data_IF_811794090429
#
_entry.id   IF_811794090429
#
_cell.length_a   1.000
_cell.length_b   1.000
_cell.length_c   1.000
_cell.angle_alpha   90.00
_cell.angle_beta   90.00
_cell.angle_gamma   90.00
#
_symmetry.space_group_name_H-M   'P 1'
#
loop_
_entity.id
_entity.type
_entity.pdbx_description
1 polymer ?
#
# COMPACT_ATOMS: atom_id res chain seq x y z
N UNK A 1 1.60 -2.65 -4.36
CA UNK A 1 2.85 -3.37 -3.93
C UNK A 1 3.39 -3.81 -5.31
N UNK A 2 5.13 -3.95 -5.23
CA UNK A 2 5.39 -4.61 -6.57
C UNK A 2 5.24 -6.20 -6.87
N UNK A 3 4.82 -7.00 -7.96
CA UNK A 3 4.22 -8.08 -8.19
C UNK A 3 4.92 -8.35 -9.69
N UNK A 4 4.93 -9.55 -10.08
CA UNK A 4 4.84 -9.49 -11.40
C UNK A 4 3.45 -8.92 -12.61
N UNK A 5 2.43 -9.22 -11.87
CA UNK A 5 1.36 -8.43 -12.78
C UNK A 5 1.53 -7.27 -12.72
N UNK A 6 2.26 -6.52 -11.59
CA UNK A 6 2.41 -5.08 -12.52
C UNK A 6 3.67 -4.83 -13.31
N UNK A 7 4.53 -6.01 -12.91
CA UNK A 7 5.42 -5.54 -14.29
C UNK A 7 4.91 -5.51 -15.52
N UNK A 8 4.34 -6.75 -16.10
CA UNK A 8 3.45 -7.11 -16.74
C UNK A 8 2.45 -5.59 -17.56
N UNK A 9 1.60 -5.14 -16.33
CA UNK A 9 0.95 -3.79 -16.52
C UNK A 9 2.07 -2.73 -17.21
N UNK A 10 3.43 -2.46 -16.34
CA UNK A 10 4.09 -1.62 -17.15
C UNK A 10 4.80 -1.70 -18.70
N UNK A 11 4.74 -2.96 -18.70
CA UNK A 11 4.83 -3.52 -20.21
C UNK A 11 4.18 -3.14 -21.07
N UNK A 12 2.46 -3.28 -20.98
CA UNK A 12 1.96 -3.08 -21.54
C UNK A 12 1.92 -1.51 -21.80
N UNK A 13 1.61 -0.78 -21.10
CA UNK A 13 1.85 0.75 -20.68
C UNK A 13 3.03 1.61 -21.69
N UNK A 14 4.17 0.73 -21.62
CA UNK A 14 5.25 1.08 -22.47
C UNK A 14 5.49 0.93 -24.12
N UNK A 15 4.71 -0.36 -24.27
CA UNK A 15 4.47 -0.82 -26.10
C UNK A 15 3.01 -0.45 -25.91
N UNK A 16 1.60 -0.22 -25.57
CA UNK A 16 0.37 0.07 -26.04
C UNK A 16 -0.05 1.29 -24.96
N UNK A 17 -0.30 1.99 -24.45
CA UNK A 17 -0.56 2.86 -23.59
C UNK A 17 -1.78 3.55 -23.63
N UNK A 18 -3.13 2.69 -24.07
CA UNK A 18 -4.48 3.20 -24.16
C UNK A 18 -4.95 2.38 -23.00
N UNK A 19 -6.04 2.84 -22.70
CA UNK A 19 -6.84 2.92 -21.25
C UNK A 19 -7.59 1.43 -21.92
N UNK A 20 -8.20 0.91 -23.52
CA UNK A 20 -8.77 -0.49 -23.83
C UNK A 20 -7.55 -1.85 -23.34
N UNK A 21 -6.17 -1.56 -23.61
CA UNK A 21 -5.08 -2.17 -23.23
C UNK A 21 -4.74 -2.55 -21.62
N UNK A 22 -5.35 -1.26 -20.69
CA UNK A 22 -5.11 -1.57 -19.54
C UNK A 22 -6.20 -1.82 -18.65
N UNK A 23 -7.50 -1.68 -19.03
CA UNK A 23 -9.09 -1.92 -18.20
C UNK A 23 -9.04 -2.94 -18.03
N UNK A 24 -8.77 -4.13 -17.93
CA UNK A 24 -8.90 -5.31 -17.40
C UNK A 24 -8.33 -5.62 -16.57
N UNK A 25 -6.94 -5.23 -16.32
CA UNK A 25 -5.86 -5.17 -15.48
C UNK A 25 -5.74 -3.98 -14.18
N UNK A 26 -6.48 -3.19 -14.76
CA UNK A 26 -6.10 -2.00 -13.53
C UNK A 26 -8.12 -2.09 -13.01
N UNK A 27 -9.06 -3.04 -13.00
CA UNK A 27 -9.98 -3.32 -13.30
C UNK A 27 -10.24 -3.45 -11.40
N UNK A 28 -11.25 -2.81 -10.98
CA UNK A 28 -11.88 -3.03 -9.47
C UNK A 28 -11.63 -4.75 -8.91
N UNK A 29 -12.18 -5.33 -10.09
CA UNK A 29 -12.23 -6.78 -10.16
C UNK A 29 -10.98 -7.48 -9.85
N UNK A 30 -9.95 -6.97 -10.46
CA UNK A 30 -8.63 -7.24 -10.64
C UNK A 30 -7.87 -7.19 -8.99
N UNK A 31 -8.01 -5.69 -8.35
CA UNK A 31 -7.69 -5.43 -7.21
C UNK A 31 -7.85 -6.11 -6.19
N UNK A 32 -9.09 -6.46 -6.45
CA UNK A 32 -10.00 -7.73 -5.23
C UNK A 32 -9.35 -8.65 -5.28
N UNK A 33 -9.06 -9.62 -6.41
CA UNK A 33 -8.27 -11.06 -6.35
C UNK A 33 -7.38 -10.90 -5.49
N UNK A 34 -6.54 -10.10 -5.67
CA UNK A 34 -5.19 -9.98 -4.08
C UNK A 34 -5.98 -9.55 -2.94
N UNK A 35 -6.31 -8.44 -3.07
CA UNK A 35 -6.74 -7.89 -1.19
C UNK A 35 -7.41 -9.46 -0.57
N UNK A 36 -8.87 -9.80 -1.11
CA UNK A 36 -9.71 -10.83 -0.78
C UNK A 36 -9.33 -12.12 -1.10
N UNK A 37 -9.01 -12.27 -2.58
CA UNK A 37 -9.13 -13.67 -2.50
C UNK A 37 -7.49 -14.41 -2.59
N UNK A 38 -6.57 -13.93 -1.95
CA UNK A 38 -4.74 -14.26 -1.84
C UNK A 38 -4.52 -14.76 -3.12
N UNK A 39 -5.07 -14.42 -4.60
CA UNK A 39 -4.27 -14.75 -5.80
C UNK A 39 -3.89 -13.19 -6.44
N UNK A 40 -1.97 -13.28 -6.41
CA UNK A 40 -1.14 -12.87 -6.27
C UNK A 40 -0.97 -12.48 -8.20
N UNK A 41 -0.77 -13.47 -8.71
CA UNK A 41 -0.75 -13.56 -10.06
C UNK A 41 -2.15 -12.79 -10.84
N UNK A 42 -3.17 -12.92 -10.27
CA UNK A 42 -4.48 -11.89 -10.96
C UNK A 42 -4.91 -10.62 -10.47
N UNK A 43 -3.35 -10.15 -9.66
CA UNK A 43 -4.56 -8.84 -8.97
C UNK A 43 -3.11 -8.17 -8.57
N UNK A 44 -4.09 -6.61 -7.89
CA UNK A 44 -3.18 -5.63 -7.40
C UNK A 44 -3.60 -5.66 -6.37
N UNK A 45 -2.08 -5.71 -4.95
CA UNK A 45 -1.96 -5.20 -3.81
C UNK A 45 -2.07 -3.59 -3.17
N UNK A 46 -2.91 -3.02 -3.33
CA UNK A 46 -2.80 -1.54 -2.91
C UNK A 46 -1.94 -1.57 -1.15
N UNK A 47 -0.87 -1.07 -2.22
CA UNK A 47 -0.30 -0.15 -0.73
C UNK A 47 0.58 0.74 -0.81
N UNK A 48 0.92 1.27 0.06
CA UNK A 48 1.58 3.07 0.03
C UNK A 48 2.97 2.36 0.44
N UNK A 49 4.20 3.59 0.35
CA UNK A 49 5.63 2.91 0.20
C UNK A 49 5.73 2.76 2.17
N UNK A 50 4.96 3.73 3.04
CA UNK A 50 5.24 3.28 4.10
C UNK A 50 4.54 1.79 4.70
N UNK A 51 3.86 1.39 3.90
CA UNK A 51 4.29 -0.36 4.18
C UNK A 51 5.13 -1.11 4.83
N UNK A 52 6.85 -0.32 4.49
CA UNK A 52 7.96 -0.73 4.43
C UNK A 52 8.37 -0.43 6.35
N UNK A 53 7.60 0.40 7.06
CA UNK A 53 7.79 0.40 8.23
C UNK A 53 6.51 0.17 9.28
N UNK A 54 5.37 -0.59 8.78
CA UNK A 54 4.83 -1.50 9.52
C UNK A 54 5.19 -3.10 9.79
N UNK A 55 5.57 -2.77 11.08
CA UNK A 55 5.86 -4.36 11.38
C UNK A 55 5.66 -5.16 12.37
N UNK A 56 4.33 -5.12 12.88
CA UNK A 56 2.91 -5.26 13.50
C UNK A 56 1.47 -5.08 13.01
N UNK A 57 0.90 -5.73 13.89
CA UNK A 57 -0.70 -5.71 13.04
C UNK A 57 -1.60 -5.40 14.50
N UNK A 58 -1.79 -4.45 15.39
CA UNK A 58 -2.11 -3.97 16.14
C UNK A 58 -3.75 -3.65 15.92
N UNK A 59 -4.37 -3.74 17.17
CA UNK A 59 -6.10 -2.99 17.35
C UNK A 59 -5.92 -1.68 16.39
N UNK A 60 -6.85 -0.76 16.15
CA UNK A 60 -6.99 0.40 15.73
C UNK A 60 -6.75 1.19 16.59
N UNK A 61 -7.13 0.64 18.16
CA UNK A 61 -7.07 1.53 19.11
C UNK A 61 -5.87 1.65 19.98
N UNK A 62 -5.12 0.61 19.88
CA UNK A 62 -3.70 0.62 20.10
C UNK A 62 -2.88 1.43 19.26
N UNK A 63 -3.17 1.08 18.01
CA UNK A 63 -2.42 1.92 16.60
C UNK A 63 -2.49 3.29 17.11
N UNK A 64 -3.95 4.21 17.19
CA UNK A 64 -4.15 5.15 17.57
C UNK A 64 -3.64 5.73 18.69
N UNK A 65 -3.38 5.11 20.33
CA UNK A 65 -3.12 5.61 21.15
C UNK A 65 -1.37 5.61 21.16
N UNK A 66 -0.71 4.71 20.61
CA UNK A 66 0.81 4.37 19.89
C UNK A 66 1.04 5.96 19.29
N UNK A 67 0.62 6.18 18.53
CA UNK A 67 0.20 7.00 17.65
C UNK A 67 0.97 8.66 18.39
N UNK A 68 -0.60 8.47 19.18
CA UNK A 68 -0.64 9.93 19.76
C UNK A 68 0.69 10.03 21.30
N UNK A 69 0.64 8.68 22.15
CA UNK A 69 1.84 8.66 22.44
C UNK A 69 3.36 9.30 22.06
N UNK A 70 3.75 8.66 21.17
CA UNK A 70 4.95 8.71 20.38
C UNK A 70 4.90 10.14 20.10
N UNK A 71 3.69 10.72 19.42
CA UNK A 71 4.10 12.56 18.58
C UNK A 71 4.14 13.45 20.10
N UNK A 72 3.52 13.21 20.97
CA UNK A 72 3.57 13.63 22.32
C UNK A 72 5.02 13.48 23.36
N UNK A 73 5.64 12.68 22.93
CA UNK A 73 7.13 12.08 23.31
C UNK A 73 8.50 13.05 22.41
N UNK A 74 7.86 13.04 21.67
CA UNK A 74 8.67 13.35 20.06
C UNK A 74 8.74 15.05 20.56
N UNK A 75 7.19 15.74 20.88
CA UNK A 75 7.46 17.22 20.95
C UNK A 75 8.30 17.40 22.27
N UNK A 76 7.72 16.57 23.59
CA UNK A 76 8.37 16.57 24.96
C UNK A 76 10.01 16.89 24.65
N UNK A 77 10.62 16.04 23.72
CA UNK A 77 11.79 16.01 23.88
C UNK A 77 12.76 16.95 23.25
N UNK A 78 11.42 17.45 21.95
CA UNK A 78 12.30 18.86 21.31
C UNK A 78 11.85 19.78 21.66
N UNK A 79 10.67 20.09 22.65
CA UNK A 79 10.20 21.59 23.18
C UNK A 79 11.91 21.82 24.49
N UNK A 80 12.43 20.60 25.36
CA UNK A 80 13.28 20.53 26.04
C UNK A 80 14.74 20.87 25.38
N UNK A 81 15.04 20.63 24.60
CA UNK A 81 16.24 21.02 23.84
C UNK A 81 16.31 22.52 23.41
N UNK A 82 15.43 23.55 23.31
CA UNK A 82 14.84 24.75 22.71
C UNK A 82 15.23 26.04 24.13
#
# INVERSE_FOLDING_TARGET
>A
LRSEYIDKILEIERVTPTYEALKEYISGAANMRWIYDDVKEEGIGWAGQVTGMIHDIPTVSELMGRMVKEAESIRGMWGKQA
#
